data_IF_097678015238
#
_entry.id   IF_097678015238
#
_cell.length_a   1.000
_cell.length_b   1.000
_cell.length_c   1.000
_cell.angle_alpha   90.00
_cell.angle_beta   90.00
_cell.angle_gamma   90.00
#
_symmetry.space_group_name_H-M   'P 1'
#
loop_
_entity.id
_entity.type
_entity.pdbx_description
1 polymer ?
#
# COMPACT_ATOMS: atom_id res chain seq x y z
N UNK A 1 18.23 -24.03 16.96
CA UNK A 1 18.15 -24.30 15.54
C UNK A 1 16.24 -24.71 15.37
N UNK A 2 15.64 -23.67 14.25
CA UNK A 2 14.48 -24.03 13.89
C UNK A 2 14.81 -23.92 12.05
N UNK A 3 14.60 -24.80 11.58
CA UNK A 3 14.80 -25.00 10.30
C UNK A 3 13.80 -24.06 9.22
N UNK A 4 14.29 -22.74 8.69
CA UNK A 4 12.98 -22.19 8.04
C UNK A 4 13.34 -23.66 6.73
N UNK A 5 11.78 -24.53 6.17
CA UNK A 5 12.25 -24.82 4.65
C UNK A 5 11.86 -24.11 3.38
N UNK A 6 13.34 -24.12 2.78
CA UNK A 6 13.49 -23.83 1.40
C UNK A 6 12.27 -24.90 0.63
N UNK A 7 12.18 -24.52 -0.67
CA UNK A 7 11.34 -25.25 -1.60
C UNK A 7 12.54 -25.89 -1.80
N UNK A 8 12.57 -26.63 -3.13
CA UNK A 8 13.32 -27.53 -4.08
C UNK A 8 14.19 -27.15 -4.85
N UNK A 9 14.07 -25.69 -5.04
CA UNK A 9 14.64 -25.00 -5.60
C UNK A 9 15.61 -24.12 -4.87
N UNK A 10 16.12 -24.15 -3.94
CA UNK A 10 16.30 -23.12 -2.82
C UNK A 10 15.91 -21.34 -3.16
N UNK A 11 15.16 -20.93 -3.49
CA UNK A 11 14.18 -19.60 -3.45
C UNK A 11 13.65 -19.43 -2.31
N UNK A 12 13.34 -18.52 -1.95
CA UNK A 12 12.42 -18.35 -0.69
C UNK A 12 11.38 -18.37 -1.16
N UNK A 13 10.57 -19.09 -0.41
CA UNK A 13 8.92 -19.38 -1.11
C UNK A 13 7.98 -18.41 -1.00
N UNK A 14 7.91 -17.41 -1.82
CA UNK A 14 6.76 -16.35 -1.78
C UNK A 14 5.47 -17.49 -1.56
N UNK A 15 4.76 -17.87 -0.12
CA UNK A 15 3.83 -18.33 -0.22
C UNK A 15 2.73 -17.77 -0.75
N UNK A 16 1.85 -18.46 -2.20
CA UNK A 16 0.58 -17.75 -2.54
C UNK A 16 -0.47 -18.02 -1.60
N UNK A 17 -0.61 -16.63 -0.73
CA UNK A 17 -1.85 -16.55 0.51
C UNK A 17 -3.47 -16.10 -0.19
N UNK A 18 -4.29 -17.53 -0.96
CA UNK A 18 -5.36 -16.81 -0.99
C UNK A 18 -5.98 -17.99 -0.51
N UNK A 19 -6.76 -17.82 0.20
CA UNK A 19 -8.11 -18.32 1.07
C UNK A 19 -7.60 -18.97 2.34
N UNK A 20 -8.13 -18.12 3.24
CA UNK A 20 -9.27 -18.51 4.59
C UNK A 20 -9.59 -17.59 5.61
N UNK A 21 -10.58 -17.43 6.10
CA UNK A 21 -11.27 -16.84 7.49
C UNK A 21 -11.09 -15.43 7.13
N UNK A 22 -12.76 -15.20 7.03
CA UNK A 22 -13.10 -13.72 7.11
C UNK A 22 -14.52 -14.53 7.70
N UNK A 23 -14.59 -14.97 8.50
CA UNK A 23 -15.97 -15.56 9.68
C UNK A 23 -15.91 -14.20 10.78
N UNK A 24 -16.96 -13.37 11.17
CA UNK A 24 -17.27 -13.06 12.42
C UNK A 24 -17.42 -11.25 12.68
N UNK A 25 -18.68 -11.23 12.73
CA UNK A 25 -18.93 -10.01 13.53
C UNK A 25 -18.92 -8.57 13.23
N UNK A 26 -19.76 -7.95 12.86
CA UNK A 26 -19.70 -6.65 12.89
C UNK A 26 -20.21 -6.10 14.38
N UNK A 27 -19.53 -4.70 15.14
CA UNK A 27 -20.71 -4.13 15.70
C UNK A 27 -19.88 -2.82 16.04
N UNK A 28 -20.18 -1.96 16.40
CA UNK A 28 -19.93 -0.67 17.67
C UNK A 28 -19.18 0.56 16.84
N UNK A 29 -20.39 1.51 16.17
CA UNK A 29 -20.05 2.78 17.04
C UNK A 29 -18.85 3.58 16.83
N UNK A 30 -19.16 5.03 16.24
CA UNK A 30 -19.19 6.66 16.64
C UNK A 30 -17.59 7.07 17.15
N UNK A 31 -17.30 8.11 16.75
CA UNK A 31 -16.99 9.71 17.01
C UNK A 31 -16.70 10.71 16.09
N UNK A 32 -17.12 11.89 15.59
CA UNK A 32 -16.91 12.94 14.76
C UNK A 32 -16.13 14.02 15.99
N UNK A 33 -15.54 14.81 15.45
CA UNK A 33 -14.84 16.07 15.63
C UNK A 33 -14.51 16.55 15.03
N UNK A 34 -15.96 18.14 14.87
CA UNK A 34 -15.81 19.24 13.68
C UNK A 34 -14.28 20.32 13.98
N UNK A 35 -13.77 20.24 12.86
CA UNK A 35 -12.83 21.99 13.18
C UNK A 35 -13.50 22.39 11.54
N UNK A 36 -13.97 23.55 11.37
CA UNK A 36 -14.24 24.71 10.62
C UNK A 36 -12.80 25.19 10.07
N UNK A 37 -12.82 24.81 8.65
CA UNK A 37 -11.88 25.54 7.61
C UNK A 37 -11.59 25.14 6.30
N UNK A 38 -13.05 26.08 5.59
CA UNK A 38 -13.20 25.84 4.13
C UNK A 38 -11.64 25.85 3.40
N UNK A 39 -11.44 25.42 2.45
CA UNK A 39 -10.36 25.94 1.63
C UNK A 39 -11.45 26.26 0.07
N UNK A 40 -11.30 27.45 -0.48
CA UNK A 40 -11.87 28.13 -1.81
C UNK A 40 -11.88 27.17 -3.08
N UNK A 41 -12.55 27.23 -3.77
CA UNK A 41 -12.77 26.40 -4.87
C UNK A 41 -11.44 26.41 -5.80
N UNK A 42 -10.65 25.32 -5.93
CA UNK A 42 -9.51 25.51 -6.81
C UNK A 42 -9.77 24.82 -7.96
N UNK A 43 -9.22 25.41 -9.19
CA UNK A 43 -9.42 25.16 -10.49
C UNK A 43 -8.81 24.20 -11.10
N UNK A 44 -9.44 23.18 -12.31
CA UNK A 44 -9.17 22.05 -12.25
C UNK A 44 -8.02 21.83 -12.80
N UNK A 45 -7.09 20.87 -12.71
CA UNK A 45 -5.56 20.63 -13.00
C UNK A 45 -4.45 20.56 -12.51
N UNK A 46 -4.50 20.70 -11.08
CA UNK A 46 -3.19 20.62 -10.02
C UNK A 46 -3.11 19.35 -9.80
N UNK A 47 -2.34 18.47 -10.47
CA UNK A 47 -2.22 17.07 -9.56
C UNK A 47 -1.12 17.98 -8.23
N UNK A 48 -1.91 17.09 -7.34
CA UNK A 48 -1.68 16.74 -5.62
C UNK A 48 0.31 17.31 -5.07
N UNK A 49 0.49 18.15 -4.72
CA UNK A 49 1.97 18.24 -4.44
C UNK A 49 1.95 17.46 -3.89
N UNK A 50 3.44 16.30 -3.78
CA UNK A 50 3.55 15.77 -2.68
C UNK A 50 4.14 16.66 -1.60
N UNK A 51 4.57 16.13 -0.60
CA UNK A 51 5.14 16.97 0.71
C UNK A 51 6.69 17.13 0.35
N UNK A 52 6.77 18.57 0.49
CA UNK A 52 7.80 19.20 -0.44
C UNK A 52 9.10 19.03 0.33
N UNK A 53 9.24 17.79 1.34
CA UNK A 53 10.72 17.31 1.52
C UNK A 53 10.62 15.63 1.74
N UNK A 54 9.76 15.02 0.29
CA UNK A 54 9.59 13.87 0.51
C UNK A 54 10.80 13.52 -0.64
N UNK A 55 11.58 12.18 0.38
CA UNK A 55 12.71 11.43 -0.46
C UNK A 55 12.14 10.62 -1.45
N UNK A 56 12.67 10.87 -2.83
CA UNK A 56 12.38 9.70 -3.74
C UNK A 56 12.89 8.74 -3.95
N UNK A 57 12.27 7.47 -4.09
CA UNK A 57 12.40 6.23 -4.29
C UNK A 57 13.47 6.04 -5.32
N UNK A 58 15.10 6.10 -5.26
CA UNK A 58 15.85 5.47 -6.65
C UNK A 58 15.21 4.37 -7.95
N UNK A 59 14.50 3.27 -7.02
CA UNK A 59 13.38 2.17 -7.69
C UNK A 59 12.58 2.45 -7.27
N UNK A 60 11.11 2.48 -8.01
CA UNK A 60 9.97 1.92 -7.66
C UNK A 60 9.37 1.26 -8.90
N UNK A 61 8.68 -0.06 -8.95
CA UNK A 61 8.08 -0.96 -10.09
C UNK A 61 7.28 -1.87 -9.25
N UNK A 62 6.07 -1.57 -9.87
CA UNK A 62 4.82 -2.36 -9.24
C UNK A 62 4.12 -3.19 -10.77
N UNK A 63 3.51 -3.94 -10.02
CA UNK A 63 2.62 -4.80 -10.79
C UNK A 63 1.03 -4.62 -10.23
N UNK A 64 -0.21 -4.55 -10.88
CA UNK A 64 -1.28 -4.27 -10.38
C UNK A 64 -2.26 -5.02 -10.99
N UNK A 65 -3.25 -5.46 -10.20
CA UNK A 65 -4.50 -6.41 -10.62
C UNK A 65 -5.52 -6.19 -9.49
N UNK A 66 -6.85 -5.53 -10.60
CA UNK A 66 -7.85 -4.67 -10.17
C UNK A 66 -9.25 -5.88 -10.62
N UNK A 67 -9.94 -5.60 -9.04
CA UNK A 67 -11.12 -6.81 -9.41
C UNK A 67 -12.23 -5.97 -8.68
N UNK A 68 -12.81 -5.31 -10.40
CA UNK A 68 -13.75 -4.26 -10.35
C UNK A 68 -15.28 -4.56 -9.71
N UNK A 69 -15.61 -5.78 -9.53
CA UNK A 69 -16.99 -6.11 -9.20
C UNK A 69 -17.05 -6.52 -7.86
N UNK A 70 -15.67 -6.18 -6.97
CA UNK A 70 -15.85 -6.31 -5.40
C UNK A 70 -14.86 -5.41 -5.02
N UNK A 71 -14.39 -3.94 -5.89
CA UNK A 71 -13.29 -2.92 -5.57
C UNK A 71 -11.86 -3.48 -4.88
N UNK A 72 -11.64 -5.04 -5.19
CA UNK A 72 -10.70 -4.91 -4.45
C UNK A 72 -9.18 -4.67 -5.65
N UNK A 73 -7.97 -4.70 -4.67
CA UNK A 73 -6.77 -4.41 -5.77
C UNK A 73 -5.88 -5.31 -5.15
N UNK A 74 -4.79 -5.50 -5.60
CA UNK A 74 -3.59 -6.56 -5.47
C UNK A 74 -2.32 -5.41 -6.18
N UNK A 75 -1.46 -4.80 -5.96
CA UNK A 75 0.19 -4.51 -6.14
C UNK A 75 0.86 -5.36 -5.43
N UNK A 76 2.22 -5.51 -6.19
CA UNK A 76 3.21 -5.71 -5.65
C UNK A 76 4.19 -5.32 -6.50
N UNK A 77 5.60 -5.26 -6.19
CA UNK A 77 7.38 -4.87 -6.44
C UNK A 77 8.03 -4.50 -5.41
N UNK A 78 8.84 -4.29 -6.17
CA UNK A 78 10.56 -4.23 -5.81
C UNK A 78 10.60 -2.58 -5.45
N UNK A 79 11.32 -2.05 -4.70
CA UNK A 79 11.35 -0.58 -4.53
C UNK A 79 12.95 -0.49 -3.62
N UNK A 80 13.17 0.63 -4.08
CA UNK A 80 15.02 1.13 -3.96
C UNK A 80 15.17 1.98 -2.82
N UNK A 81 15.46 2.50 -1.92
CA UNK A 81 15.52 3.93 -1.23
C UNK A 81 16.81 4.41 -1.96
N UNK A 82 16.23 6.04 -1.97
CA UNK A 82 16.62 7.46 -2.47
C UNK A 82 18.06 7.76 -1.86
N UNK A 83 19.63 8.25 -1.88
CA UNK A 83 20.19 8.87 -1.02
C UNK A 83 19.67 9.49 -0.23
N UNK A 84 19.99 9.34 1.24
CA UNK A 84 19.99 10.20 2.58
C UNK A 84 18.01 8.95 2.41
N UNK A 85 17.53 8.52 2.03
CA UNK A 85 16.31 7.46 2.43
C UNK A 85 16.21 6.75 3.59
N UNK A 86 15.60 6.46 4.77
CA UNK A 86 15.63 5.66 5.94
C UNK A 86 14.24 5.14 5.96
N UNK A 87 13.90 3.91 6.30
CA UNK A 87 12.77 3.59 6.76
C UNK A 87 12.40 2.55 8.09
N UNK A 88 11.55 2.79 8.79
CA UNK A 88 11.11 2.59 10.01
C UNK A 88 9.32 1.39 10.10
N UNK A 89 9.36 0.48 9.09
CA UNK A 89 7.65 0.21 8.94
C UNK A 89 6.80 0.38 10.40
N UNK A 90 7.95 -0.29 11.52
CA UNK A 90 7.11 -0.70 12.97
C UNK A 90 6.32 1.49 13.27
N UNK A 91 7.11 2.55 12.72
CA UNK A 91 7.45 4.02 13.10
C UNK A 91 6.56 4.41 12.61
N UNK A 92 6.89 4.23 11.00
CA UNK A 92 6.67 4.94 9.84
C UNK A 92 4.70 4.66 9.19
N UNK A 93 4.19 5.84 8.77
CA UNK A 93 2.64 6.00 8.16
C UNK A 93 3.03 4.79 6.72
N UNK A 94 2.76 3.91 6.28
CA UNK A 94 2.29 3.77 4.86
C UNK A 94 1.07 4.20 4.26
N UNK A 95 1.07 5.03 3.55
CA UNK A 95 0.20 5.10 2.12
C UNK A 95 0.53 4.66 0.94
N UNK A 96 -0.92 3.89 -0.02
CA UNK A 96 -0.76 3.87 -0.98
C UNK A 96 -2.17 4.88 -1.48
N UNK A 97 -1.92 5.40 -2.58
CA UNK A 97 -2.51 6.44 -3.31
C UNK A 97 -2.65 5.53 -5.07
N UNK A 98 -3.98 5.52 -5.33
CA UNK A 98 -3.78 4.65 -6.68
C UNK A 98 -4.62 5.71 -7.31
N UNK A 99 -4.21 6.36 -8.74
CA UNK A 99 -5.28 7.52 -9.27
C UNK A 99 -5.03 6.96 -10.95
N UNK A 100 -6.18 7.55 -11.29
CA UNK A 100 -6.78 7.53 -12.99
C UNK A 100 -7.32 8.88 -13.14
N UNK A 101 -7.66 9.21 -14.20
CA UNK A 101 -7.76 10.21 -15.00
C UNK A 101 -9.45 10.91 -14.22
N UNK A 102 -10.22 9.97 -13.41
CA UNK A 102 -11.43 10.04 -13.30
C UNK A 102 -11.71 10.27 -11.61
N UNK A 103 -10.81 8.98 -11.21
CA UNK A 103 -11.13 8.05 -9.68
C UNK A 103 -9.58 8.49 -8.72
N UNK A 104 -9.73 8.72 -7.61
CA UNK A 104 -8.33 8.39 -6.95
C UNK A 104 -9.09 7.61 -5.75
N UNK A 105 -8.21 6.67 -5.23
CA UNK A 105 -8.15 5.67 -4.14
C UNK A 105 -7.10 6.12 -2.99
N UNK A 106 -7.17 6.03 -2.08
CA UNK A 106 -5.70 6.86 -0.89
C UNK A 106 -6.17 5.39 0.14
N UNK A 107 -5.12 5.06 0.80
CA UNK A 107 -5.32 4.00 2.46
C UNK A 107 -4.30 4.28 2.41
N UNK A 108 -4.28 4.50 3.97
CA UNK A 108 -2.95 4.86 4.39
C UNK A 108 -3.15 3.73 6.18
N UNK A 109 -2.05 2.91 6.56
CA UNK A 109 -2.15 2.30 7.12
C UNK A 109 -0.90 3.02 8.21
N UNK A 110 -1.74 3.17 9.33
CA UNK A 110 -0.99 4.22 10.50
C UNK A 110 -0.10 3.58 11.24
N UNK A 111 1.01 4.30 11.73
CA UNK A 111 2.22 4.15 11.90
C UNK A 111 2.68 2.56 13.74
N UNK A 112 3.42 2.05 13.42
CA UNK A 112 2.55 0.88 14.54
C UNK A 112 2.20 -0.25 14.01
N UNK A 113 1.29 -0.01 13.42
CA UNK A 113 0.46 -1.17 12.80
C UNK A 113 1.06 -2.41 12.55
N UNK A 114 2.39 -2.14 11.39
CA UNK A 114 2.81 -3.45 11.30
C UNK A 114 3.38 -4.50 12.20
N UNK A 115 3.46 -5.28 11.97
CA UNK A 115 3.74 -6.46 12.92
C UNK A 115 5.39 -6.87 12.45
N UNK A 116 6.00 -7.15 13.26
CA UNK A 116 7.60 -7.53 12.68
C UNK A 116 7.75 -9.09 13.24
N UNK A 117 7.52 -9.98 11.81
CA UNK A 117 7.40 -11.40 11.84
C UNK A 117 9.05 -11.46 11.02
N UNK A 118 10.20 -12.15 12.10
CA UNK A 118 11.40 -12.47 11.25
C UNK A 118 12.29 -11.24 11.25
N UNK A 119 12.18 -11.34 9.28
CA UNK A 119 12.70 -10.28 8.73
C UNK A 119 11.86 -9.46 7.79
N UNK A 120 10.54 -9.61 8.13
CA UNK A 120 9.77 -8.70 7.46
C UNK A 120 8.66 -8.36 8.48
N UNK A 121 7.84 -7.41 7.44
CA UNK A 121 6.94 -6.69 8.44
C UNK A 121 5.34 -7.29 7.84
N UNK A 122 4.54 -7.39 8.42
CA UNK A 122 3.31 -7.36 7.77
C UNK A 122 2.29 -6.94 8.87
N UNK A 123 0.91 -6.36 7.79
CA UNK A 123 -0.35 -6.08 8.21
C UNK A 123 -1.26 -6.52 7.95
N UNK A 124 -2.28 -6.49 8.90
CA UNK A 124 -3.56 -7.22 8.37
C UNK A 124 -4.53 -6.44 9.37
N UNK A 125 -5.65 -6.29 8.89
CA UNK A 125 -6.88 -5.46 9.74
C UNK A 125 -7.78 -4.79 8.87
N UNK A 126 -8.60 -3.73 9.34
CA UNK A 126 -9.56 -3.13 8.62
C UNK A 126 -9.51 -2.20 9.07
N UNK A 127 -9.15 -0.80 8.08
CA UNK A 127 -9.09 0.45 7.58
C UNK A 127 -10.50 1.00 7.28
N UNK A 128 -11.30 2.00 8.36
CA UNK A 128 -12.56 2.31 7.16
C UNK A 128 -13.48 1.58 6.78
N UNK A 129 -13.62 0.33 7.51
CA UNK A 129 -14.14 -0.68 6.70
C UNK A 129 -13.61 -1.42 5.29
N UNK A 130 -12.53 -1.11 5.14
CA UNK A 130 -11.58 -1.88 4.27
C UNK A 130 -10.86 -2.95 4.52
N UNK A 131 -11.27 -3.92 4.62
CA UNK A 131 -10.03 -5.13 4.85
C UNK A 131 -8.62 -4.91 4.03
N UNK A 132 -7.89 -4.80 4.68
CA UNK A 132 -6.57 -4.70 3.73
C UNK A 132 -5.40 -5.55 4.82
N UNK A 133 -4.80 -6.25 3.98
CA UNK A 133 -3.43 -6.76 3.95
C UNK A 133 -2.16 -6.01 3.08
N UNK A 134 -0.82 -6.21 4.14
CA UNK A 134 0.29 -5.72 3.33
C UNK A 134 1.22 -6.06 4.32
N UNK A 135 2.69 -6.57 3.01
CA UNK A 135 3.75 -7.20 3.35
C UNK A 135 4.62 -6.40 3.05
N UNK A 136 6.32 -6.14 3.65
CA UNK A 136 7.16 -5.39 3.20
C UNK A 136 8.23 -6.42 3.68
N UNK A 137 9.12 -6.64 2.74
CA UNK A 137 10.02 -7.71 2.85
C UNK A 137 11.57 -6.79 2.65
N UNK A 138 12.50 -6.70 3.82
CA UNK A 138 13.56 -6.26 3.35
C UNK A 138 14.69 -7.52 2.81
N UNK A 139 15.86 -6.37 1.34
CA UNK A 139 16.56 -7.42 1.10
C UNK A 139 18.13 -7.16 1.52
N UNK A 140 17.94 -6.16 1.97
CA UNK A 140 19.19 -5.08 2.73
C UNK A 140 19.61 -4.27 1.56
N UNK A 141 20.70 -3.20 1.88
CA UNK A 141 20.88 -2.23 0.96
C UNK A 141 20.37 -1.41 0.48
N UNK A 142 19.12 -1.26 1.56
CA UNK A 142 18.01 -0.41 1.41
C UNK A 142 16.92 -0.70 0.29
N UNK A 143 16.82 -1.93 0.14
CA UNK A 143 16.41 -2.51 -1.36
C UNK A 143 15.42 -3.37 -0.65
N UNK A 144 14.14 -3.46 -1.30
CA UNK A 144 12.89 -4.15 -0.78
C UNK A 144 12.33 -4.51 -1.65
N UNK A 145 10.83 -5.24 -1.24
CA UNK A 145 9.77 -5.83 -1.97
C UNK A 145 8.59 -5.11 -1.24
N UNK A 146 7.33 -4.98 -1.80
CA UNK A 146 6.23 -4.94 -0.75
C UNK A 146 5.12 -5.81 -1.87
N UNK A 147 3.68 -5.67 -0.96
CA UNK A 147 2.27 -6.43 -1.37
C UNK A 147 1.16 -5.72 -0.61
N UNK A 148 0.36 -5.49 -1.60
CA UNK A 148 -0.31 -4.73 -0.67
C UNK A 148 -1.80 -4.94 -1.44
N UNK A 149 -2.73 -5.77 -0.49
CA UNK A 149 -3.94 -6.26 -1.13
C UNK A 149 -5.05 -5.62 0.03
N UNK A 150 -6.32 -5.13 -0.70
CA UNK A 150 -7.68 -4.65 -0.08
C UNK A 150 -8.60 -4.93 -0.55
N UNK A 151 -9.84 -4.74 -0.44
CA UNK A 151 -11.01 -5.18 -0.96
C UNK A 151 -12.12 -4.43 -0.50
N UNK A 152 -12.79 -3.90 -1.16
CA UNK A 152 -14.18 -2.75 -1.11
C UNK A 152 -13.42 -1.57 -1.08
N UNK A 153 -12.63 -1.19 -1.77
CA UNK A 153 -11.94 0.39 -1.71
C UNK A 153 -12.70 1.24 -2.63
N UNK A 154 -13.36 2.07 -1.49
CA UNK A 154 -14.08 3.31 -2.29
C UNK A 154 -13.46 3.86 -3.71
N UNK A 155 -13.97 4.78 -4.62
CA UNK A 155 -13.22 4.97 -5.63
C UNK A 155 -12.11 4.22 -6.48
N UNK A 156 -12.00 3.38 -6.20
CA UNK A 156 -10.99 2.62 -6.99
C UNK A 156 -11.07 2.77 -8.66
N UNK A 157 -9.67 2.97 -8.61
CA UNK A 157 -9.45 3.34 -10.32
C UNK A 157 -10.04 1.82 -11.08
N UNK A 158 -11.09 2.41 -12.29
CA UNK A 158 -11.70 1.33 -13.12
C UNK A 158 -11.34 1.21 -14.39
N UNK A 159 -10.13 1.76 -14.70
CA UNK A 159 -9.57 2.04 -16.13
C UNK A 159 -7.99 2.51 -16.25
N UNK A 160 -7.66 1.73 -17.37
CA UNK A 160 -5.81 1.98 -17.53
C UNK A 160 -6.38 3.74 -18.23
N UNK A 161 -4.70 4.40 -17.68
CA UNK A 161 -3.59 3.74 -16.70
C UNK A 161 -3.60 4.23 -15.49
N UNK A 162 -3.06 3.31 -14.63
CA UNK A 162 -3.20 3.81 -12.98
C UNK A 162 -2.04 3.88 -12.70
N UNK A 163 -1.62 5.38 -12.15
CA UNK A 163 -0.55 5.87 -11.46
C UNK A 163 -0.72 5.61 -9.67
N UNK A 164 0.13 4.24 -9.82
CA UNK A 164 0.50 3.91 -8.00
C UNK A 164 1.38 5.11 -7.06
N UNK A 165 0.94 5.49 -6.25
CA UNK A 165 1.96 6.28 -5.16
C UNK A 165 2.08 5.24 -4.22
N UNK A 166 3.42 4.74 -4.09
CA UNK A 166 3.59 4.61 -2.65
C UNK A 166 4.50 5.74 -1.75
N UNK A 167 4.11 5.86 0.08
CA UNK A 167 4.65 7.14 0.54
C UNK A 167 4.96 5.73 1.98
N UNK A 168 6.39 5.96 2.48
CA UNK A 168 6.47 5.42 3.42
C UNK A 168 7.38 6.52 4.40
N UNK A 169 6.86 7.54 5.55
CA UNK A 169 7.56 8.27 5.99
C UNK A 169 7.76 9.15 5.02
N UNK A 170 8.62 9.69 5.40
CA UNK A 170 9.36 11.16 4.48
C UNK A 170 9.44 9.97 2.85
N UNK A 171 9.75 8.39 2.69
CA UNK A 171 9.84 8.60 1.50
C UNK A 171 9.22 8.12 0.09
N UNK A 172 8.66 8.59 -1.11
CA UNK A 172 7.65 8.74 -1.69
C UNK A 172 8.36 7.84 -2.99
N UNK A 173 7.39 7.27 -4.15
CA UNK A 173 7.77 7.07 -5.39
C UNK A 173 6.03 6.39 -5.87
N UNK A 174 6.09 6.89 -7.70
CA UNK A 174 5.58 6.67 -8.04
C UNK A 174 5.93 6.29 -9.39
N UNK A 175 4.61 5.29 -9.99
CA UNK A 175 4.88 4.86 -11.28
C UNK A 175 3.37 4.78 -11.98
N UNK A 176 3.37 4.82 -13.30
CA UNK A 176 2.30 4.68 -14.17
C UNK A 176 1.83 3.08 -14.55
N UNK A 177 1.03 2.31 -14.44
CA UNK A 177 1.28 1.38 -14.92
C UNK A 177 -0.56 0.65 -15.62
N UNK A 178 -0.19 -0.30 -16.59
CA UNK A 178 -1.08 -0.88 -16.89
C UNK A 178 -1.90 -1.98 -16.08
N UNK A 179 -3.10 -1.37 -15.09
CA UNK A 179 -3.38 -2.88 -14.49
C UNK A 179 -4.10 -3.69 -15.10
N UNK A 180 -4.38 -5.14 -14.32
CA UNK A 180 -5.11 -6.14 -15.08
C UNK A 180 -6.07 -5.98 -14.62
N UNK A 181 -7.30 -5.63 -15.27
CA UNK A 181 -8.99 -4.98 -14.56
C UNK A 181 -9.93 -6.68 -14.96
N UNK A 182 -10.53 -6.91 -14.03
CA UNK A 182 -11.34 -7.88 -14.59
C UNK A 182 -12.51 -7.54 -13.28
#
# INVERSE_FOLDING_TARGET
>A
MNSAKRDKNGRYAIRPWSRRRLLGAAAGLAAAVLGLLSPLPRPAGAAQPAPQDAIPFAVFLAKMDIVSSVQAFDMRGPFVLGAGGTIDLAADDVTVQLTNQTRTASITIPKGSFEKEYDWYTYYGVLGGVPLEAAVVPFGGGRYAFEIGAVGVPNLPVGNPVTVTLTIGNNSGSVTVNASIR
#
